data_IF_061203996724
#
_entry.id   IF_061203996724
#
_cell.length_a   1.000
_cell.length_b   1.000
_cell.length_c   1.000
_cell.angle_alpha   90.00
_cell.angle_beta   90.00
_cell.angle_gamma   90.00
#
_symmetry.space_group_name_H-M   'P 1'
#
loop_
_entity.id
_entity.type
_entity.pdbx_description
1 polymer ?
#
# COMPACT_ATOMS: atom_id res chain seq x y z
N UNK A 1 2.14 26.71 -14.08
CA UNK A 1 1.40 26.62 -15.22
C UNK A 1 0.58 27.60 -15.60
N UNK A 2 0.39 27.98 -16.92
CA UNK A 2 -0.33 28.93 -17.62
C UNK A 2 -1.66 29.05 -16.71
N UNK A 3 -2.27 29.83 -17.23
CA UNK A 3 -3.83 29.97 -16.67
C UNK A 3 -4.65 29.39 -18.57
N UNK A 4 -5.71 28.83 -17.77
CA UNK A 4 -6.80 27.92 -19.07
C UNK A 4 -7.37 29.40 -19.94
N UNK A 5 -7.70 30.15 -19.18
CA UNK A 5 -8.65 31.02 -20.04
C UNK A 5 -8.75 32.84 -19.62
N UNK A 6 -8.00 33.27 -20.46
CA UNK A 6 -7.34 34.82 -20.40
C UNK A 6 -8.30 35.84 -20.61
N UNK A 7 -8.84 36.70 -20.17
CA UNK A 7 -9.88 37.74 -20.45
C UNK A 7 -9.10 39.47 -20.32
N UNK A 8 -9.01 39.86 -21.53
CA UNK A 8 -8.20 40.88 -21.31
C UNK A 8 -8.99 41.71 -20.90
N UNK A 9 -8.65 42.42 -19.84
CA UNK A 9 -9.41 43.50 -19.06
C UNK A 9 -8.15 45.00 -18.77
N UNK A 10 -8.40 45.50 -19.39
CA UNK A 10 -7.47 46.57 -19.93
C UNK A 10 -6.05 46.19 -19.87
N UNK A 11 -5.43 47.52 -20.73
CA UNK A 11 -3.45 47.21 -21.10
C UNK A 11 -2.77 46.25 -20.02
N UNK A 12 -2.51 44.88 -19.78
CA UNK A 12 -1.39 44.41 -19.09
C UNK A 12 -2.25 44.08 -17.81
N UNK A 13 -3.65 43.70 -18.06
CA UNK A 13 -4.57 42.95 -16.62
C UNK A 13 -5.00 41.76 -16.71
N UNK A 14 -4.43 41.09 -17.42
CA UNK A 14 -4.92 39.82 -17.87
C UNK A 14 -3.92 38.60 -17.20
N UNK A 15 -4.71 37.08 -17.33
CA UNK A 15 -4.08 36.04 -16.46
C UNK A 15 -3.13 36.01 -17.20
N UNK A 16 -2.75 36.15 -18.92
CA UNK A 16 -1.75 35.53 -19.27
C UNK A 16 -0.61 36.68 -19.38
N UNK A 17 -1.10 37.76 -19.50
CA UNK A 17 -0.26 38.71 -19.21
C UNK A 17 0.61 38.25 -17.93
N UNK A 18 0.01 38.56 -16.51
CA UNK A 18 0.18 37.98 -15.67
C UNK A 18 1.70 37.06 -15.18
N UNK A 19 0.88 35.78 -16.16
CA UNK A 19 1.95 34.45 -16.13
C UNK A 19 2.97 34.97 -16.62
N UNK A 20 2.91 35.52 -17.92
CA UNK A 20 4.30 35.88 -18.77
C UNK A 20 5.19 36.40 -18.10
N UNK A 21 4.97 37.95 -17.41
CA UNK A 21 5.24 38.54 -16.44
C UNK A 21 6.07 37.60 -15.12
N UNK A 22 5.61 36.88 -14.75
CA UNK A 22 5.74 35.68 -13.08
C UNK A 22 7.43 35.20 -13.91
N UNK A 23 6.95 34.54 -15.16
CA UNK A 23 8.05 33.72 -16.02
C UNK A 23 9.58 34.34 -16.17
N UNK A 24 9.23 35.90 -16.46
CA UNK A 24 10.18 36.72 -16.73
C UNK A 24 11.06 37.02 -15.50
N UNK A 25 10.60 37.27 -14.30
CA UNK A 25 10.60 37.24 -13.06
C UNK A 25 11.50 36.86 -12.64
N UNK A 26 11.09 35.29 -12.36
CA UNK A 26 11.57 34.23 -12.15
C UNK A 26 12.82 33.79 -13.24
N UNK A 27 13.33 34.30 -14.23
CA UNK A 27 14.07 33.43 -14.62
C UNK A 27 14.82 34.74 -14.29
N UNK A 28 15.01 35.88 -13.62
CA UNK A 28 15.84 37.17 -13.46
C UNK A 28 15.92 36.62 -11.82
N UNK A 29 15.70 35.92 -11.70
CA UNK A 29 16.26 35.16 -10.02
C UNK A 29 15.43 36.50 -8.52
N UNK A 30 14.23 36.16 -8.96
CA UNK A 30 13.63 37.42 -7.97
C UNK A 30 12.60 36.32 -7.49
N UNK A 31 12.15 35.30 -7.08
CA UNK A 31 11.15 34.17 -7.00
C UNK A 31 9.99 34.71 -6.41
N UNK A 32 10.48 36.00 -5.18
CA UNK A 32 9.26 35.82 -4.43
C UNK A 32 8.55 36.45 -5.13
N UNK A 33 8.49 37.64 -6.60
CA UNK A 33 7.47 38.59 -7.00
C UNK A 33 7.30 37.69 -7.87
N UNK A 34 8.06 36.96 -8.59
CA UNK A 34 7.41 35.36 -9.78
C UNK A 34 6.30 35.04 -8.74
N UNK A 35 6.04 34.74 -7.74
CA UNK A 35 5.43 33.47 -6.82
C UNK A 35 3.87 34.70 -7.18
N UNK A 36 3.86 36.30 -6.48
CA UNK A 36 3.04 37.11 -6.36
C UNK A 36 2.79 37.00 -8.00
N UNK A 37 2.93 37.13 -8.99
CA UNK A 37 2.65 36.97 -10.38
C UNK A 37 1.77 35.63 -10.80
N UNK A 38 2.61 34.68 -10.34
CA UNK A 38 1.58 33.58 -10.60
C UNK A 38 -0.05 33.07 -9.83
N UNK A 39 0.34 33.65 -8.14
CA UNK A 39 -1.11 33.97 -7.99
C UNK A 39 -2.28 34.56 -8.80
N UNK A 40 -1.72 36.03 -8.98
CA UNK A 40 -2.49 37.04 -9.64
C UNK A 40 -2.99 36.18 -11.34
N UNK A 41 -1.91 35.81 -11.74
CA UNK A 41 -2.24 35.01 -12.56
C UNK A 41 -3.18 33.70 -12.76
N UNK A 42 -3.07 32.92 -12.06
CA UNK A 42 -4.77 32.26 -10.74
C UNK A 42 -5.46 32.64 -10.60
N UNK A 43 -5.35 33.67 -9.82
CA UNK A 43 -7.07 34.51 -9.64
C UNK A 43 -7.50 35.51 -11.11
N UNK A 44 -7.05 35.51 -12.00
CA UNK A 44 -7.04 36.09 -13.04
C UNK A 44 -7.77 35.29 -14.07
N UNK A 45 -7.59 34.05 -13.93
CA UNK A 45 -7.93 33.06 -14.81
C UNK A 45 -9.23 32.93 -14.92
N UNK A 46 -10.05 33.02 -16.30
CA UNK A 46 -11.39 32.92 -16.44
C UNK A 46 -11.82 31.54 -15.86
N UNK A 47 -11.19 30.71 -16.16
CA UNK A 47 -11.88 29.42 -16.06
C UNK A 47 -11.34 28.79 -14.51
N UNK A 48 -11.98 28.74 -13.74
CA UNK A 48 -11.69 28.93 -12.28
C UNK A 48 -11.91 27.21 -12.05
N UNK A 49 -10.85 26.94 -12.60
CA UNK A 49 -10.67 24.67 -12.25
C UNK A 49 -9.79 25.12 -10.82
N UNK A 50 -8.96 26.29 -10.50
CA UNK A 50 -7.78 26.45 -9.56
C UNK A 50 -8.79 27.42 -8.08
N UNK A 51 -8.67 26.84 -7.09
CA UNK A 51 -9.40 27.79 -6.21
C UNK A 51 -8.68 29.55 -6.32
N UNK A 52 -9.46 30.52 -6.27
CA UNK A 52 -8.82 31.60 -6.33
C UNK A 52 -8.72 31.78 -4.54
N UNK A 53 -7.08 33.21 -4.89
CA UNK A 53 -6.91 33.30 -3.37
C UNK A 53 -7.51 34.04 -1.49
N UNK A 54 -9.00 34.46 -3.04
CA UNK A 54 -10.31 35.01 -1.89
C UNK A 54 -10.89 33.70 -1.39
N UNK A 55 -10.58 32.55 -1.43
CA UNK A 55 -11.32 31.39 -0.62
C UNK A 55 -10.29 30.99 0.54
N UNK A 56 -9.19 31.24 0.43
CA UNK A 56 -7.90 31.46 1.02
C UNK A 56 -8.31 32.10 2.18
N UNK A 57 -8.55 33.61 1.87
CA UNK A 57 -8.74 35.11 2.82
C UNK A 57 -9.70 34.77 3.92
N UNK A 58 -11.62 34.33 3.32
CA UNK A 58 -12.57 33.50 3.88
C UNK A 58 -11.91 32.75 4.83
N UNK A 59 -11.36 31.49 4.65
CA UNK A 59 -10.85 30.48 5.25
C UNK A 59 -10.07 30.94 6.55
N UNK A 60 -9.04 31.70 6.31
CA UNK A 60 -8.24 32.37 7.49
C UNK A 60 -9.18 33.43 8.35
N UNK A 61 -10.24 33.92 7.36
CA UNK A 61 -11.03 35.01 8.35
C UNK A 61 -12.20 34.31 9.59
N UNK A 62 -12.32 33.45 9.16
CA UNK A 62 -13.16 32.38 9.77
C UNK A 62 -12.81 31.76 10.66
N UNK A 63 -11.62 31.20 10.84
CA UNK A 63 -10.74 30.26 11.72
C UNK A 63 -10.24 31.62 12.60
N UNK A 64 -9.94 32.60 12.42
CA UNK A 64 -9.52 33.48 13.27
C UNK A 64 -10.88 33.80 13.93
N UNK A 65 -12.24 34.42 13.96
CA UNK A 65 -13.13 34.78 14.06
C UNK A 65 -13.64 33.66 14.97
N UNK A 66 -13.85 32.36 14.68
CA UNK A 66 -13.70 31.25 15.91
C UNK A 66 -12.65 30.45 16.27
N UNK A 67 -11.40 31.43 16.42
CA UNK A 67 -10.54 30.71 16.92
C UNK A 67 -10.09 29.31 16.70
N UNK A 68 -10.04 28.69 15.63
CA UNK A 68 -9.60 27.68 15.35
C UNK A 68 -8.45 27.38 14.06
N UNK A 69 -7.53 26.79 14.32
CA UNK A 69 -6.44 26.19 13.75
C UNK A 69 -6.77 25.91 11.93
N UNK A 70 -5.77 26.58 11.16
CA UNK A 70 -5.68 26.40 9.53
C UNK A 70 -4.26 25.87 9.82
N UNK A 71 -4.49 24.60 8.57
CA UNK A 71 -2.95 24.57 7.92
C UNK A 71 -2.77 24.89 6.53
N UNK A 72 -1.74 26.03 6.62
CA UNK A 72 -1.14 26.79 5.79
C UNK A 72 -0.32 25.75 4.90
N UNK A 73 -0.84 24.91 3.73
CA UNK A 73 -0.77 23.78 2.88
C UNK A 73 0.31 24.82 1.37
N UNK A 74 -0.78 25.78 1.24
CA UNK A 74 -0.02 26.23 0.28
C UNK A 74 1.08 26.80 0.18
N UNK A 75 1.62 27.16 1.50
CA UNK A 75 2.93 28.08 1.95
C UNK A 75 4.21 26.78 2.28
N UNK A 76 3.51 25.43 2.60
CA UNK A 76 4.83 24.43 3.25
C UNK A 76 5.04 23.57 1.63
N UNK A 77 3.72 23.91 0.44
CA UNK A 77 4.13 23.25 -0.80
C UNK A 77 4.95 24.47 -1.51
N UNK A 78 5.09 25.64 -1.17
CA UNK A 78 6.00 26.54 -2.09
C UNK A 78 7.61 26.05 -1.16
N UNK A 79 7.42 26.48 -0.11
CA UNK A 79 8.34 25.90 0.62
C UNK A 79 9.36 24.85 0.20
N UNK A 80 8.91 24.18 -0.06
CA UNK A 80 9.37 22.41 -0.27
C UNK A 80 9.69 22.36 -1.62
N UNK A 81 9.08 23.44 -2.81
CA UNK A 81 9.15 23.24 -4.31
C UNK A 81 10.86 24.73 -4.55
N UNK A 82 11.40 23.86 -5.68
CA UNK A 82 12.16 24.73 -6.42
C UNK A 82 11.80 25.93 -6.28
N UNK A 83 12.83 26.69 -5.86
CA UNK A 83 13.08 28.27 -6.31
C UNK A 83 11.37 28.82 -5.26
N UNK A 84 10.93 27.97 -4.30
CA UNK A 84 10.14 28.66 -3.40
C UNK A 84 8.88 28.73 -3.97
N UNK A 85 8.37 28.03 -5.11
CA UNK A 85 7.27 28.09 -6.23
C UNK A 85 6.47 27.07 -6.35
N UNK A 86 5.52 26.31 -5.33
CA UNK A 86 5.04 24.72 -6.20
C UNK A 86 4.67 24.24 -7.54
N UNK A 87 5.80 23.45 -7.80
CA UNK A 87 5.74 22.93 -9.01
C UNK A 87 5.30 21.10 -9.24
N UNK A 88 6.24 20.78 -10.01
CA UNK A 88 5.82 19.35 -10.79
C UNK A 88 6.30 18.09 -10.06
N UNK A 89 7.41 18.63 -8.84
CA UNK A 89 7.96 17.86 -7.52
C UNK A 89 6.85 17.33 -6.67
N UNK A 90 5.50 18.65 -6.52
CA UNK A 90 4.48 17.62 -5.58
C UNK A 90 3.29 17.92 -5.93
N UNK A 91 3.12 18.28 -7.64
CA UNK A 91 1.60 18.52 -8.37
C UNK A 91 1.89 17.24 -9.19
N UNK A 92 0.99 16.75 -10.00
CA UNK A 92 0.58 15.75 -10.74
C UNK A 92 0.32 16.58 -12.04
N UNK A 93 -0.82 17.32 -11.80
CA UNK A 93 -1.56 18.53 -12.65
C UNK A 93 -1.85 20.05 -12.24
N UNK A 94 -2.81 20.52 -12.31
CA UNK A 94 -3.30 22.05 -11.53
C UNK A 94 -4.16 21.74 -10.53
N UNK A 95 -4.80 20.46 -9.67
CA UNK A 95 -5.21 20.70 -8.46
C UNK A 95 -4.69 19.60 -7.44
N UNK A 96 -4.05 18.14 -8.22
CA UNK A 96 -3.52 17.08 -7.68
C UNK A 96 -2.16 16.98 -7.19
N UNK A 97 -1.77 16.66 -6.01
CA UNK A 97 -0.57 16.30 -5.38
C UNK A 97 -0.10 15.16 -6.17
N UNK A 98 1.35 14.93 -6.30
CA UNK A 98 1.51 13.36 -6.15
C UNK A 98 1.50 12.76 -5.06
N UNK A 99 2.09 11.23 -5.09
CA UNK A 99 1.95 10.69 -3.64
C UNK A 99 3.00 11.72 -2.57
N UNK A 100 3.88 12.09 -2.62
CA UNK A 100 4.66 13.03 -2.11
C UNK A 100 4.11 14.10 -1.62
N UNK A 101 3.46 14.78 -2.62
CA UNK A 101 2.64 15.97 -2.02
C UNK A 101 1.36 15.61 -1.18
N UNK A 102 0.45 14.44 -1.39
CA UNK A 102 -0.24 13.70 -0.40
C UNK A 102 0.63 13.23 0.58
N UNK A 103 1.13 12.73 0.77
CA UNK A 103 1.83 12.29 2.02
C UNK A 103 2.23 13.72 3.08
N UNK A 104 2.98 14.91 2.77
CA UNK A 104 3.16 16.19 3.07
C UNK A 104 2.21 16.88 3.83
N UNK A 105 0.96 16.92 2.61
CA UNK A 105 -0.20 16.98 3.36
C UNK A 105 -1.18 16.56 4.70
N UNK A 106 -0.92 14.98 4.40
CA UNK A 106 -1.30 14.04 5.42
C UNK A 106 -0.30 14.66 7.14
N UNK A 107 0.68 14.42 6.49
CA UNK A 107 1.27 15.09 7.96
C UNK A 107 1.30 16.29 8.32
N UNK A 108 0.97 17.05 7.68
CA UNK A 108 0.85 18.79 7.99
C UNK A 108 -0.21 18.92 8.76
N UNK A 109 -1.62 17.94 8.26
CA UNK A 109 -2.93 18.05 8.99
C UNK A 109 -2.61 17.00 10.26
N UNK A 110 -1.78 15.78 10.70
CA UNK A 110 -1.27 15.31 11.86
C UNK A 110 -0.93 16.16 12.87
N UNK A 111 0.19 16.69 12.49
CA UNK A 111 1.29 17.66 13.01
C UNK A 111 0.02 18.75 13.84
N UNK A 112 -0.45 19.32 13.01
CA UNK A 112 -1.56 20.46 13.70
C UNK A 112 -2.39 19.81 14.73
N UNK A 113 -3.09 18.76 14.64
CA UNK A 113 -3.92 18.32 15.28
C UNK A 113 -3.17 17.46 16.69
N UNK A 114 -1.75 17.26 16.44
CA UNK A 114 -1.01 17.03 17.87
C UNK A 114 -0.95 18.28 18.89
N UNK A 115 -0.49 19.50 17.80
CA UNK A 115 -0.18 20.85 18.64
C UNK A 115 -1.28 21.49 19.17
N UNK A 116 -2.30 21.04 18.42
CA UNK A 116 -3.68 21.44 18.94
C UNK A 116 -4.52 20.55 19.80
N UNK A 117 -4.02 19.76 20.15
CA UNK A 117 -3.85 18.25 21.28
C UNK A 117 -5.95 18.19 20.82
N UNK A 118 -5.64 17.94 19.48
CA UNK A 118 -7.40 17.28 19.03
C UNK A 118 -7.04 15.49 18.96
N UNK A 119 -6.04 15.10 19.17
CA UNK A 119 -5.81 13.98 19.12
C UNK A 119 -5.59 13.19 20.70
N UNK A 120 -6.09 11.78 21.01
CA UNK A 120 -5.97 11.82 22.19
C UNK A 120 -4.63 11.40 22.67
N UNK A 121 -4.44 12.16 24.09
CA UNK A 121 -3.25 11.30 24.61
C UNK A 121 -2.47 10.10 24.67
N UNK A 122 -1.68 10.07 23.91
CA UNK A 122 -0.92 8.69 24.08
C UNK A 122 -0.22 8.38 25.53
N UNK A 123 -1.18 7.00 25.82
CA UNK A 123 -0.31 6.88 27.33
C UNK A 123 1.27 6.87 26.90
N UNK A 124 1.28 6.29 26.01
CA UNK A 124 3.42 5.57 26.13
C UNK A 124 3.96 6.09 24.40
N UNK A 125 4.02 7.01 23.78
CA UNK A 125 4.71 7.02 22.20
C UNK A 125 6.24 6.19 22.65
N UNK A 126 6.32 5.01 21.88
CA UNK A 126 7.81 4.06 21.57
C UNK A 126 8.67 4.34 20.47
N UNK A 127 8.41 5.56 19.59
CA UNK A 127 8.60 6.19 19.31
C UNK A 127 8.07 7.87 18.43
N UNK A 128 9.31 8.77 17.75
CA UNK A 128 8.99 9.65 17.46
C UNK A 128 8.38 9.55 16.58
N UNK A 129 7.29 10.58 15.99
CA UNK A 129 6.89 11.12 15.05
C UNK A 129 7.40 11.08 13.71
N UNK A 130 8.50 11.05 13.88
CA UNK A 130 9.53 11.20 12.56
C UNK A 130 9.60 9.33 12.19
N UNK A 131 10.06 9.11 13.46
CA UNK A 131 10.51 7.44 13.19
C UNK A 131 8.93 6.95 12.70
N UNK A 132 7.96 6.83 13.03
CA UNK A 132 6.85 6.71 12.21
C UNK A 132 5.77 6.95 10.99
N UNK A 133 6.54 8.21 10.88
CA UNK A 133 6.41 8.70 9.51
C UNK A 133 7.01 7.84 8.46
N UNK A 134 8.54 7.73 8.44
CA UNK A 134 9.65 6.79 8.06
C UNK A 134 8.96 5.90 7.80
N UNK A 135 8.62 5.09 8.69
CA UNK A 135 8.22 3.32 8.56
C UNK A 135 7.17 3.37 7.82
N UNK A 136 6.05 4.27 7.99
CA UNK A 136 4.77 4.23 7.13
C UNK A 136 5.39 4.28 5.46
N UNK A 137 6.33 5.67 5.08
CA UNK A 137 6.24 5.50 4.02
C UNK A 137 7.02 4.71 3.43
N UNK A 138 8.19 3.78 3.98
CA UNK A 138 8.80 2.99 3.73
C UNK A 138 8.01 1.73 3.04
N UNK A 139 6.91 1.68 3.65
CA UNK A 139 6.09 0.31 4.06
C UNK A 139 4.80 0.51 3.30
N UNK A 140 4.42 2.10 2.17
CA UNK A 140 3.29 2.26 1.89
C UNK A 140 3.12 1.20 0.44
N UNK A 141 1.99 0.51 0.18
CA UNK A 141 1.55 -0.43 -0.81
C UNK A 141 1.52 0.85 -1.60
N UNK A 142 2.50 0.80 -2.69
CA UNK A 142 2.61 1.21 -3.79
C UNK A 142 3.66 0.67 -5.06
N UNK A 143 2.81 0.54 -5.99
CA UNK A 143 3.94 -0.01 -7.11
C UNK A 143 4.06 0.66 -8.00
N UNK A 144 5.16 0.40 -8.97
CA UNK A 144 5.62 1.17 -10.32
C UNK A 144 4.41 0.76 -11.32
N UNK A 145 3.52 -0.59 -11.27
CA UNK A 145 2.12 -0.20 -12.25
C UNK A 145 1.22 0.84 -11.91
N UNK A 146 1.11 1.14 -10.52
CA UNK A 146 0.09 2.72 -10.44
C UNK A 146 0.64 4.24 -10.45
N UNK A 147 2.09 3.53 -10.51
CA UNK A 147 2.83 4.92 -10.78
C UNK A 147 2.24 4.98 -12.58
N UNK A 148 2.77 4.09 -13.03
CA UNK A 148 2.24 3.73 -14.72
C UNK A 148 1.57 4.36 -14.99
N UNK A 149 0.18 3.64 -14.33
CA UNK A 149 -1.15 3.95 -14.79
C UNK A 149 -1.66 5.12 -14.11
N UNK A 150 -1.16 5.93 -13.24
CA UNK A 150 -1.57 7.15 -13.45
C UNK A 150 -0.67 8.13 -13.79
N UNK A 151 0.66 8.18 -14.16
CA UNK A 151 1.33 8.93 -15.42
C UNK A 151 0.10 8.46 -16.55
N UNK A 152 -0.15 7.54 -16.91
CA UNK A 152 -0.83 7.31 -18.32
C UNK A 152 -2.03 7.70 -18.18
N UNK A 153 -2.89 8.03 -17.48
CA UNK A 153 -3.94 8.64 -17.25
C UNK A 153 -4.18 10.10 -17.30
N UNK A 154 -3.06 10.73 -16.33
CA UNK A 154 -2.84 11.72 -16.28
C UNK A 154 -2.34 12.56 -18.26
N UNK A 155 -1.47 11.58 -18.54
CA UNK A 155 -1.23 12.21 -19.72
C UNK A 155 -1.90 12.04 -21.36
N UNK A 156 -3.26 11.35 -21.04
CA UNK A 156 -4.37 11.19 -21.66
C UNK A 156 -5.80 12.05 -21.38
N UNK A 157 -5.47 12.22 -19.89
CA UNK A 157 -6.30 13.36 -19.60
C UNK A 157 -5.34 14.73 -19.73
N UNK A 158 -4.71 15.43 -20.02
CA UNK A 158 -4.02 16.84 -20.38
C UNK A 158 -3.72 16.69 -21.30
N UNK A 159 -4.43 15.50 -22.33
CA UNK A 159 -4.69 15.87 -23.76
C UNK A 159 -5.72 16.50 -24.27
N UNK A 160 -6.52 16.76 -23.54
CA UNK A 160 -7.93 17.29 -23.77
C UNK A 160 -8.22 18.77 -23.50
N UNK A 161 -9.32 19.67 -23.73
CA UNK A 161 -9.41 20.94 -23.13
C UNK A 161 -9.77 20.23 -21.62
N UNK A 162 -9.27 21.51 -20.57
CA UNK A 162 -8.85 22.86 -21.08
C UNK A 162 -7.21 22.49 -21.09
N UNK A 163 -6.51 21.41 -20.68
CA UNK A 163 -4.80 21.46 -21.26
C UNK A 163 -4.67 21.74 -22.26
N UNK A 164 -5.16 21.51 -23.43
CA UNK A 164 -4.75 21.50 -25.01
C UNK A 164 -5.84 22.56 -25.37
N UNK A 165 -5.40 23.27 -26.73
CA UNK A 165 -6.50 23.68 -27.74
C UNK A 165 -6.50 23.24 -28.83
N UNK A 166 -6.02 22.16 -28.89
CA UNK A 166 -6.06 20.85 -29.96
C UNK A 166 -5.69 19.61 -29.85
N UNK A 167 -6.56 19.07 -29.50
CA UNK A 167 -6.33 17.37 -29.64
C UNK A 167 -5.15 17.14 -29.94
N UNK A 168 -3.97 16.27 -29.70
CA UNK A 168 -3.36 15.40 -30.15
C UNK A 168 -3.65 13.83 -30.72
N UNK A 169 -3.59 13.71 -31.58
CA UNK A 169 -3.93 12.21 -32.38
C UNK A 169 -3.33 11.27 -31.18
N UNK A 170 -4.69 9.91 -31.60
CA UNK A 170 -4.25 8.94 -30.74
C UNK A 170 -2.98 8.36 -30.76
N UNK A 171 -2.53 8.24 -31.96
CA UNK A 171 -0.94 8.09 -32.78
C UNK A 171 0.20 9.17 -31.76
N UNK A 172 -0.25 10.26 -31.65
CA UNK A 172 0.68 11.24 -30.61
C UNK A 172 0.83 10.75 -29.61
N UNK A 173 -0.58 10.43 -28.69
CA UNK A 173 -0.45 10.21 -27.39
C UNK A 173 0.54 8.83 -26.96
N UNK A 174 -0.09 7.62 -27.60
CA UNK A 174 0.87 6.76 -27.25
C UNK A 174 2.06 6.89 -27.74
N UNK A 175 2.51 7.38 -28.83
CA UNK A 175 4.21 7.78 -28.21
C UNK A 175 4.89 8.29 -27.34
N UNK A 176 4.01 9.70 -26.64
CA UNK A 176 3.68 10.62 -25.29
C UNK A 176 4.21 9.33 -24.35
N UNK A 177 3.09 8.31 -24.00
CA UNK A 177 3.39 7.26 -23.11
C UNK A 177 4.36 6.57 -22.90
N UNK A 178 5.20 6.47 -24.06
CA UNK A 178 6.42 6.01 -24.33
C UNK A 178 6.17 4.09 -23.72
N UNK A 179 5.89 3.06 -23.97
CA UNK A 179 5.51 2.05 -23.58
C UNK A 179 6.63 1.13 -23.83
N UNK A 180 7.47 0.66 -22.93
CA UNK A 180 8.63 -0.13 -23.24
C UNK A 180 8.89 -1.51 -22.54
N UNK A 181 7.95 -1.59 -21.90
CA UNK A 181 7.50 -2.76 -21.23
C UNK A 181 6.34 -3.73 -20.66
N UNK A 182 6.31 -4.90 -20.19
CA UNK A 182 4.83 -5.75 -19.89
C UNK A 182 4.05 -4.57 -18.91
N UNK A 183 4.56 -3.94 -17.53
CA UNK A 183 3.84 -2.82 -16.56
C UNK A 183 3.03 -1.91 -17.78
N UNK A 184 3.72 -1.20 -18.82
CA UNK A 184 3.48 -0.55 -19.39
C UNK A 184 2.13 -0.90 -20.27
N UNK A 185 2.20 -2.18 -20.91
CA UNK A 185 1.12 -2.56 -21.70
C UNK A 185 -0.20 -3.18 -20.69
N UNK A 186 0.31 -3.36 -19.46
CA UNK A 186 -0.76 -3.59 -18.34
C UNK A 186 -1.72 -2.34 -17.95
N UNK A 187 -0.97 -1.36 -17.79
CA UNK A 187 -1.53 0.15 -17.41
C UNK A 187 -2.19 0.60 -18.82
N UNK A 188 -1.80 0.89 -19.63
CA UNK A 188 -2.66 0.71 -20.60
C UNK A 188 -3.93 -0.02 -21.10
N UNK A 189 -3.84 -1.05 -20.74
CA UNK A 189 -5.36 -1.78 -20.68
C UNK A 189 -6.31 -2.07 -19.20
N UNK A 190 -5.29 -1.49 -18.65
CA UNK A 190 -6.45 -0.91 -17.21
C UNK A 190 -7.45 0.57 -17.83
N UNK A 191 -6.77 1.54 -18.54
CA UNK A 191 -6.96 2.62 -18.55
C UNK A 191 -8.59 2.60 -20.17
N UNK A 192 -8.20 1.63 -20.93
CA UNK A 192 -9.03 1.09 -22.13
C UNK A 192 -10.27 0.04 -21.34
N UNK A 193 -10.34 -0.21 -19.67
CA UNK A 193 -11.11 -0.78 -19.45
C UNK A 193 -11.10 -2.53 -19.52
N UNK A 194 -10.37 -3.00 -20.21
CA UNK A 194 -9.68 -4.57 -20.68
C UNK A 194 -9.31 -5.16 -19.69
N UNK A 195 -8.80 -4.42 -18.48
CA UNK A 195 -8.63 -4.84 -17.23
C UNK A 195 -8.84 -4.12 -15.74
N UNK A 196 -9.16 -4.76 -15.02
CA UNK A 196 -9.49 -4.27 -13.81
C UNK A 196 -7.85 -4.02 -13.36
N UNK A 197 -7.99 -3.02 -12.59
CA UNK A 197 -6.55 -2.88 -11.29
C UNK A 197 -6.09 -3.59 -10.64
N UNK A 198 -6.90 -4.59 -10.24
CA UNK A 198 -6.57 -5.72 -9.65
C UNK A 198 -5.74 -6.97 -10.17
N UNK A 199 -6.77 -7.09 -11.62
CA UNK A 199 -6.26 -7.97 -12.65
C UNK A 199 -4.73 -7.75 -12.86
N UNK A 200 -4.48 -6.49 -13.53
CA UNK A 200 -3.81 -6.23 -13.87
C UNK A 200 -2.57 -5.91 -12.68
N UNK A 201 -2.48 -6.12 -11.53
CA UNK A 201 -1.28 -6.33 -10.34
C UNK A 201 -1.16 -7.88 -10.34
N UNK A 202 -1.89 -8.45 -10.34
CA UNK A 202 -1.82 -10.02 -10.09
C UNK A 202 -1.32 -10.41 -11.59
N UNK A 203 -1.54 -9.91 -12.77
CA UNK A 203 -0.90 -10.61 -14.35
C UNK A 203 0.76 -10.24 -14.00
N UNK A 204 0.71 -8.90 -13.59
CA UNK A 204 2.14 -8.29 -13.17
C UNK A 204 3.33 -9.46 -12.39
N UNK A 205 2.48 -9.56 -11.19
CA UNK A 205 2.85 -10.35 -9.63
C UNK A 205 3.22 -12.00 -10.41
N UNK A 206 2.07 -12.40 -11.38
CA UNK A 206 2.08 -13.99 -11.67
C UNK A 206 3.40 -13.91 -12.61
N UNK A 207 3.75 -13.02 -13.65
CA UNK A 207 5.18 -12.82 -14.47
C UNK A 207 6.19 -12.59 -13.76
N UNK A 208 6.38 -12.02 -12.69
CA UNK A 208 7.51 -11.97 -11.69
C UNK A 208 7.51 -13.61 -10.90
N UNK A 209 6.59 -14.40 -10.86
CA UNK A 209 6.62 -15.35 -9.80
C UNK A 209 7.21 -16.50 -10.77
N UNK A 210 7.19 -16.19 -12.14
CA UNK A 210 7.18 -17.54 -13.35
C UNK A 210 8.40 -17.02 -13.54
N UNK A 211 8.95 -15.80 -13.20
CA UNK A 211 10.32 -15.96 -13.26
C UNK A 211 11.51 -15.80 -12.15
N UNK A 212 10.90 -16.20 -11.23
CA UNK A 212 11.26 -16.81 -9.82
C UNK A 212 11.86 -15.07 -8.70
N UNK A 213 11.02 -14.37 -9.38
CA UNK A 213 11.49 -12.82 -8.43
C UNK A 213 9.95 -13.09 -7.36
N UNK A 214 10.30 -13.76 -6.44
CA UNK A 214 9.54 -13.64 -5.31
C UNK A 214 9.01 -12.18 -4.71
N UNK A 215 10.22 -11.53 -4.61
CA UNK A 215 9.87 -9.59 -3.74
C UNK A 215 9.25 -9.04 -4.69
N UNK A 216 9.47 -9.27 -5.87
CA UNK A 216 7.86 -8.04 -6.75
C UNK A 216 6.87 -8.85 -6.90
N UNK A 217 7.16 -10.39 -6.95
CA UNK A 217 5.30 -11.14 -6.58
C UNK A 217 4.70 -10.82 -5.29
N UNK A 218 5.32 -10.51 -4.29
CA UNK A 218 5.08 -10.38 -3.18
C UNK A 218 4.47 -8.64 -2.78
N UNK A 219 5.55 -7.38 -3.34
CA UNK A 219 5.40 -6.38 -3.73
C UNK A 219 3.98 -5.54 -4.69
N UNK A 220 3.75 -6.88 -5.77
CA UNK A 220 2.44 -6.59 -6.35
C UNK A 220 1.19 -7.43 -5.75
N UNK A 221 1.20 -8.34 -5.11
CA UNK A 221 0.45 -8.78 -4.63
C UNK A 221 -0.09 -8.58 -3.10
N UNK A 222 0.33 -7.54 -2.39
CA UNK A 222 0.82 -7.10 -0.56
C UNK A 222 -0.17 -5.99 -1.54
N UNK A 223 0.33 -5.38 -2.28
CA UNK A 223 -1.09 -3.94 -2.89
C UNK A 223 -2.13 -4.18 -3.26
N UNK A 224 -2.19 -5.25 -3.81
CA UNK A 224 -3.74 -5.98 -4.35
C UNK A 224 -4.58 -6.21 -2.83
N UNK A 225 -4.06 -6.82 -1.49
CA UNK A 225 -4.24 -7.26 -0.28
C UNK A 225 -4.85 -6.47 0.20
N UNK A 226 -3.55 -5.05 0.17
CA UNK A 226 -3.82 -3.64 1.18
C UNK A 226 -5.17 -3.04 0.80
N UNK A 227 -5.28 -3.25 -0.73
CA UNK A 227 -6.55 -2.25 -1.48
C UNK A 227 -7.87 -3.35 -1.26
N UNK A 228 -7.49 -4.49 -1.18
CA UNK A 228 -8.99 -5.60 -0.93
C UNK A 228 -8.51 -6.52 0.00
N UNK A 229 -8.51 -6.07 1.80
CA UNK A 229 -8.12 -7.11 2.93
C UNK A 229 -8.97 -7.88 3.10
N UNK A 230 -10.38 -7.83 2.75
CA UNK A 230 -11.52 -8.84 3.29
C UNK A 230 -11.72 -9.91 1.95
N UNK A 231 -10.62 -9.94 1.04
CA UNK A 231 -10.89 -10.60 -0.15
C UNK A 231 -10.17 -11.96 0.15
N UNK A 232 -10.19 -13.30 0.59
CA UNK A 232 -9.71 -14.32 1.22
C UNK A 232 -8.60 -14.76 -0.03
N UNK A 233 -9.59 -14.90 -1.36
CA UNK A 233 -8.61 -15.87 -2.39
C UNK A 233 -7.31 -15.17 -2.54
N UNK A 234 -7.12 -13.98 -2.75
CA UNK A 234 -5.97 -12.93 -2.46
C UNK A 234 -4.84 -13.92 -1.81
N UNK A 235 -5.10 -13.99 -0.65
CA UNK A 235 -4.01 -14.30 0.45
C UNK A 235 -3.90 -16.35 0.12
N UNK A 236 -4.82 -16.75 0.15
CA UNK A 236 -5.08 -17.92 -0.49
C UNK A 236 -4.01 -18.17 -1.65
N UNK A 237 -4.24 -17.67 -2.90
CA UNK A 237 -3.11 -17.37 -4.12
C UNK A 237 -1.52 -16.82 -3.83
N UNK A 238 -1.23 -16.23 -2.93
CA UNK A 238 -0.09 -16.15 -1.82
C UNK A 238 0.44 -17.20 -1.44
N UNK A 239 -0.57 -17.90 -0.30
CA UNK A 239 -0.38 -18.14 0.58
C UNK A 239 0.49 -20.08 -0.06
N UNK A 240 -0.51 -20.61 -1.03
CA UNK A 240 -0.41 -21.88 -1.74
C UNK A 240 0.75 -21.25 -2.89
N UNK A 241 1.17 -20.25 -3.27
CA UNK A 241 2.11 -20.41 -3.95
C UNK A 241 3.57 -20.31 -3.07
N UNK A 242 3.65 -19.69 -2.61
CA UNK A 242 4.75 -19.75 -1.24
C UNK A 242 5.30 -21.01 -0.83
N UNK A 243 4.14 -21.87 -0.42
CA UNK A 243 3.87 -23.21 0.16
C UNK A 243 4.33 -24.21 -1.07
N UNK A 244 3.99 -24.30 -2.26
CA UNK A 244 4.11 -25.14 -3.31
C UNK A 244 5.89 -24.71 -3.20
N UNK A 245 6.76 -23.74 -3.11
CA UNK A 245 8.15 -23.31 -3.62
C UNK A 245 8.19 -23.54 -2.08
N UNK A 246 7.61 -24.21 -0.89
CA UNK A 246 8.36 -24.52 0.49
C UNK A 246 9.26 -23.30 1.48
N UNK A 247 8.64 -22.06 0.68
CA UNK A 247 9.01 -20.63 0.94
C UNK A 247 8.39 -20.50 2.81
N UNK A 248 8.63 -21.56 3.33
CA UNK A 248 7.63 -21.48 4.86
C UNK A 248 7.75 -19.97 5.31
N UNK A 249 9.09 -19.21 5.33
CA UNK A 249 9.11 -18.15 6.31
C UNK A 249 8.58 -17.10 5.85
N UNK A 250 8.08 -16.67 4.59
CA UNK A 250 7.72 -15.98 3.87
C UNK A 250 6.06 -16.27 3.72
N UNK A 251 5.88 -17.22 3.78
CA UNK A 251 4.21 -17.78 3.88
C UNK A 251 3.33 -17.64 5.21
N UNK A 252 3.86 -17.35 5.89
CA UNK A 252 3.98 -17.45 7.50
C UNK A 252 3.10 -16.03 8.10
N UNK A 253 3.62 -14.92 7.54
CA UNK A 253 3.04 -13.64 7.69
C UNK A 253 1.48 -13.32 7.04
N UNK A 254 1.33 -14.12 6.04
CA UNK A 254 0.00 -14.19 4.79
C UNK A 254 -0.96 -15.24 5.78
N UNK A 255 -0.26 -16.32 6.36
CA UNK A 255 -0.93 -17.45 7.06
C UNK A 255 -1.73 -16.79 8.22
N UNK A 256 -0.89 -15.77 9.48
CA UNK A 256 -1.23 -15.04 10.43
C UNK A 256 -2.22 -14.16 9.93
N UNK A 257 -2.13 -13.36 8.75
CA UNK A 257 -3.20 -12.35 8.38
C UNK A 257 -4.21 -13.30 8.29
N UNK A 258 -4.09 -14.06 7.51
CA UNK A 258 -5.43 -15.17 6.75
C UNK A 258 -6.19 -15.44 8.08
N UNK A 259 -5.75 -16.00 9.45
CA UNK A 259 -6.25 -16.65 10.44
C UNK A 259 -6.57 -15.64 11.55
N UNK A 260 -6.35 -13.88 11.28
CA UNK A 260 -7.11 -13.17 11.90
C UNK A 260 -8.50 -12.65 11.09
N UNK A 261 -8.57 -13.04 9.90
CA UNK A 261 -9.58 -12.72 9.08
C UNK A 261 -10.90 -13.47 9.09
N UNK A 262 -10.49 -14.66 9.14
CA UNK A 262 -10.76 -16.24 8.56
C UNK A 262 -9.86 -16.88 9.11
N UNK A 263 -10.52 -17.63 10.81
CA UNK A 263 -9.94 -18.81 11.26
C UNK A 263 -10.46 -20.34 10.57
N UNK A 264 -8.90 -21.24 9.90
CA UNK A 264 -9.50 -22.18 8.76
C UNK A 264 -8.59 -23.15 9.78
N UNK A 265 -8.96 -24.53 9.11
CA UNK A 265 -8.27 -25.79 9.56
C UNK A 265 -6.45 -25.57 8.60
N UNK A 266 -7.02 -25.27 7.39
CA UNK A 266 -5.25 -25.35 6.30
C UNK A 266 -4.48 -24.01 7.17
N UNK A 267 -5.18 -22.67 7.71
CA UNK A 267 -4.25 -21.89 8.06
C UNK A 267 -3.53 -22.08 9.59
N UNK A 268 -4.65 -22.68 10.36
CA UNK A 268 -3.78 -22.97 11.66
C UNK A 268 -2.81 -24.07 11.57
N UNK A 269 -3.24 -25.33 10.60
CA UNK A 269 -2.70 -26.54 9.99
C UNK A 269 -1.14 -26.01 9.85
N UNK A 270 -0.92 -24.95 9.22
CA UNK A 270 0.27 -24.53 8.45
C UNK A 270 0.85 -23.73 9.52
N UNK A 271 0.46 -22.99 10.14
CA UNK A 271 0.82 -22.27 10.96
C UNK A 271 1.57 -23.00 12.11
N UNK A 272 1.00 -24.02 12.62
CA UNK A 272 1.28 -25.06 13.41
C UNK A 272 2.82 -25.49 12.51
N UNK A 273 2.98 -26.54 11.52
CA UNK A 273 3.75 -27.07 10.78
C UNK A 273 5.18 -25.89 11.22
N UNK A 274 4.82 -24.57 10.64
CA UNK A 274 5.82 -23.76 10.61
C UNK A 274 6.21 -23.73 11.70
N UNK A 275 5.72 -23.48 12.92
CA UNK A 275 5.86 -22.86 14.27
C UNK A 275 6.57 -24.38 14.77
N UNK A 276 6.11 -25.44 14.41
CA UNK A 276 6.95 -26.86 15.01
C UNK A 276 8.50 -26.75 14.21
N UNK A 277 8.66 -26.61 12.98
CA UNK A 277 9.97 -26.70 12.07
C UNK A 277 10.88 -25.53 12.74
N UNK A 278 10.17 -24.29 13.12
CA UNK A 278 11.15 -23.04 14.35
C UNK A 278 11.34 -23.75 15.78
N UNK A 279 10.73 -24.81 16.09
CA UNK A 279 10.92 -24.99 17.41
C UNK A 279 10.22 -24.10 18.59
N UNK A 280 9.26 -23.76 17.87
CA UNK A 280 8.42 -22.54 18.93
C UNK A 280 7.00 -23.65 19.13
N UNK A 281 7.51 -24.55 20.16
CA UNK A 281 6.70 -25.50 20.19
C UNK A 281 5.30 -25.55 20.82
N UNK A 282 5.36 -24.46 21.90
CA UNK A 282 4.25 -23.80 22.24
C UNK A 282 3.33 -23.28 21.46
N UNK A 283 3.42 -22.58 20.59
CA UNK A 283 2.62 -21.56 19.28
C UNK A 283 2.58 -23.16 18.59
N UNK A 284 3.32 -24.40 17.93
CA UNK A 284 2.73 -25.47 17.43
C UNK A 284 1.65 -26.25 18.17
N UNK A 285 1.80 -26.55 19.08
CA UNK A 285 1.34 -26.94 20.03
C UNK A 285 -0.47 -26.41 19.75
N UNK A 286 -0.92 -25.00 20.56
CA UNK A 286 -1.38 -24.36 20.17
C UNK A 286 -2.60 -24.41 18.82
N UNK A 287 -1.46 -24.01 17.48
CA UNK A 287 -2.28 -23.89 16.20
C UNK A 287 -2.91 -25.37 15.85
N UNK A 288 -2.26 -25.95 15.96
CA UNK A 288 -2.31 -27.61 15.21
C UNK A 288 -3.39 -28.49 16.19
N UNK A 289 -3.49 -27.84 17.73
CA UNK A 289 -4.60 -27.95 18.36
C UNK A 289 -5.83 -27.85 17.30
N UNK A 290 -5.97 -25.78 17.57
CA UNK A 290 -6.43 -25.36 16.83
C UNK A 290 -7.45 -25.86 15.35
N UNK A 291 -6.28 -26.25 14.94
CA UNK A 291 -6.43 -27.16 13.38
C UNK A 291 -7.63 -28.55 13.58
N UNK A 292 -6.96 -29.11 14.76
CA UNK A 292 -7.71 -30.60 14.83
C UNK A 292 -9.55 -29.94 15.18
N UNK A 293 -9.67 -28.68 16.10
CA UNK A 293 -11.14 -28.38 16.37
C UNK A 293 -11.80 -28.10 15.49
N UNK A 294 -11.49 -27.47 13.88
CA UNK A 294 -12.23 -27.73 12.93
C UNK A 294 -12.01 -28.50 12.35
N UNK A 295 -11.02 -29.38 11.82
CA UNK A 295 -11.08 -30.33 10.95
C UNK A 295 -9.64 -31.61 11.74
N UNK A 296 -11.56 -32.69 12.27
CA UNK A 296 -11.05 -34.01 13.08
C UNK A 296 -10.09 -34.87 11.92
N UNK A 297 -9.99 -34.72 11.00
CA UNK A 297 -9.74 -35.78 9.64
C UNK A 297 -8.79 -35.62 9.11
N UNK A 298 -7.86 -34.88 9.78
CA UNK A 298 -6.42 -34.27 8.94
C UNK A 298 -4.92 -35.54 9.94
N UNK A 299 -4.50 -36.59 9.02
CA UNK A 299 -3.68 -37.45 10.07
C UNK A 299 -2.42 -36.65 9.65
N UNK A 300 -1.51 -35.70 8.83
CA UNK A 300 -0.83 -35.07 9.06
C UNK A 300 -0.48 -34.26 10.31
N UNK A 301 -2.03 -33.57 10.54
CA UNK A 301 -1.89 -32.71 11.75
C UNK A 301 -1.83 -33.69 13.19
N UNK A 302 -2.36 -34.68 13.45
CA UNK A 302 -2.11 -35.22 14.30
C UNK A 302 -0.74 -36.21 14.49
N UNK A 303 -0.59 -36.62 13.66
CA UNK A 303 1.27 -36.45 13.78
C UNK A 303 2.18 -35.70 14.00
N UNK A 304 1.79 -34.62 13.19
CA UNK A 304 2.99 -33.01 13.97
C UNK A 304 2.42 -32.90 15.37
N UNK A 305 1.10 -32.55 15.77
CA UNK A 305 0.98 -32.62 16.84
C UNK A 305 1.32 -33.46 18.07
N UNK A 306 1.27 -35.07 17.61
CA UNK A 306 1.96 -36.73 18.23
C UNK A 306 3.49 -36.15 18.87
N UNK A 307 4.53 -35.23 17.67
CA UNK A 307 5.69 -34.88 18.03
C UNK A 307 5.80 -33.76 18.47
N UNK A 308 4.82 -32.35 18.31
CA UNK A 308 4.87 -31.37 19.19
C UNK A 308 4.90 -31.59 20.74
N UNK A 309 3.39 -32.49 20.89
CA UNK A 309 3.51 -33.09 22.18
C UNK A 309 4.71 -33.95 22.85
N UNK A 310 5.29 -34.90 22.69
CA UNK A 310 6.57 -35.26 22.25
C UNK A 310 7.75 -34.45 22.90
N UNK A 311 7.81 -33.55 22.31
CA UNK A 311 8.82 -32.39 22.44
C UNK A 311 8.98 -31.76 23.95
N UNK A 312 7.40 -31.61 24.06
CA UNK A 312 7.05 -30.89 25.06
C UNK A 312 6.92 -31.29 26.18
N UNK A 313 7.30 -33.39 26.24
CA UNK A 313 7.07 -33.97 27.83
C UNK A 313 5.60 -34.67 27.82
N UNK A 314 5.21 -33.78 26.60
CA UNK A 314 3.37 -34.68 27.50
C UNK A 314 3.31 -35.58 26.58
N UNK A 315 3.96 -36.82 27.20
CA UNK A 315 3.70 -38.18 26.06
C UNK A 315 2.06 -38.65 25.89
N UNK A 316 1.58 -38.61 27.28
CA UNK A 316 0.25 -39.06 26.97
C UNK A 316 -0.67 -38.23 26.31
N UNK A 317 -0.46 -37.26 25.89
CA UNK A 317 -1.03 -36.38 24.64
C UNK A 317 -0.30 -36.78 23.21
N UNK A 318 0.50 -36.82 23.31
CA UNK A 318 1.70 -37.50 22.16
C UNK A 318 1.11 -38.90 21.86
N UNK A 319 0.97 -39.93 22.62
CA UNK A 319 0.02 -41.16 22.25
C UNK A 319 -1.13 -41.37 21.91
N UNK A 320 -2.04 -39.87 22.70
CA UNK A 320 -3.41 -40.11 21.86
C UNK A 320 -3.35 -39.47 20.62
N UNK A 321 -2.65 -38.59 20.63
CA UNK A 321 -2.64 -37.86 19.11
C UNK A 321 -2.07 -38.94 17.95
N UNK A 322 -0.67 -39.78 17.97
CA UNK A 322 -0.20 -40.91 17.35
C UNK A 322 -1.52 -41.48 16.71
N UNK A 323 -2.25 -42.47 17.96
CA UNK A 323 -3.25 -43.13 17.62
C UNK A 323 -4.49 -42.74 16.84
N UNK A 324 -4.33 -41.00 17.27
CA UNK A 324 -5.95 -40.61 16.52
C UNK A 324 -5.54 -40.35 14.90
N UNK A 325 -3.96 -40.46 14.47
CA UNK A 325 -3.27 -40.03 12.82
C UNK A 325 -3.02 -41.73 12.62
N UNK A 326 -2.95 -42.71 13.44
CA UNK A 326 -3.31 -43.63 12.90
C UNK A 326 -4.53 -44.69 12.53
N UNK A 327 -5.76 -44.42 13.76
CA UNK A 327 -6.95 -44.54 12.79
C UNK A 327 -7.57 -43.87 11.40
N UNK A 328 -6.67 -42.35 11.31
CA UNK A 328 -7.58 -41.93 10.03
C UNK A 328 -6.80 -42.27 8.81
N UNK A 329 -5.36 -42.86 8.86
CA UNK A 329 -4.26 -43.45 8.40
C UNK A 329 -3.45 -44.66 8.85
N UNK A 330 -3.65 -45.92 8.72
CA UNK A 330 -3.17 -46.93 9.45
C UNK A 330 -1.57 -47.01 8.85
N UNK A 331 -1.14 -46.72 7.87
CA UNK A 331 -0.17 -47.04 6.43
C UNK A 331 0.75 -44.87 7.18
N UNK A 332 0.67 -44.37 7.86
CA UNK A 332 0.93 -42.91 7.58
C UNK A 332 2.59 -43.09 8.27
N UNK A 333 3.15 -42.69 7.10
CA UNK A 333 5.06 -42.69 7.22
C UNK A 333 5.43 -42.33 8.78
N UNK A 334 5.94 -43.18 9.15
CA UNK A 334 6.67 -43.07 10.64
C UNK A 334 5.57 -42.76 11.66
N UNK A 335 4.52 -43.29 11.64
CA UNK A 335 3.55 -43.07 12.69
C UNK A 335 4.08 -44.04 13.78
N UNK A 336 3.80 -45.78 13.20
CA UNK A 336 4.36 -46.58 14.18
C UNK A 336 5.20 -47.05 14.96
N UNK A 337 6.78 -45.92 14.26
CA UNK A 337 8.24 -45.85 14.72
C UNK A 337 7.69 -44.52 15.83
N UNK A 338 6.97 -43.64 15.64
CA UNK A 338 6.72 -42.84 16.97
C UNK A 338 6.23 -43.51 18.01
N UNK A 339 4.89 -44.14 17.87
CA UNK A 339 4.03 -44.52 18.84
C UNK A 339 4.85 -45.32 19.20
N UNK A 340 5.63 -46.71 19.34
CA UNK A 340 7.08 -47.13 19.71
C UNK A 340 8.12 -46.43 20.49
N UNK A 341 8.36 -45.40 19.87
CA UNK A 341 9.04 -44.23 20.92
C UNK A 341 8.38 -43.76 22.13
N UNK A 342 7.49 -43.55 21.83
CA UNK A 342 6.28 -42.32 22.70
C UNK A 342 5.93 -43.72 23.94
N UNK A 343 5.93 -44.81 23.62
CA UNK A 343 5.78 -46.04 24.65
C UNK A 343 6.65 -45.96 25.60
N UNK A 344 8.02 -46.39 25.22
CA UNK A 344 8.60 -46.22 26.07
C UNK A 344 8.95 -45.10 26.79
N UNK A 345 9.04 -44.09 26.30
CA UNK A 345 9.06 -42.94 27.00
C UNK A 345 8.18 -42.72 27.76
N UNK A 346 6.85 -43.11 27.67
CA UNK A 346 5.93 -43.01 29.03
C UNK A 346 6.30 -44.22 29.90
N UNK A 347 6.58 -45.12 30.02
CA UNK A 347 7.32 -45.86 30.87
C UNK A 347 7.93 -45.92 31.67
N UNK A 348 9.06 -45.03 30.92
CA UNK A 348 10.34 -44.44 31.98
C UNK A 348 9.81 -42.89 33.26
N UNK A 349 8.50 -42.63 32.36
CA UNK A 349 8.46 -41.34 33.72
C UNK A 349 7.35 -42.13 34.55
N UNK A 350 6.74 -42.92 34.68
CA UNK A 350 5.90 -43.25 35.95
C UNK A 350 7.08 -44.12 36.63
#
# INVERSE_FOLDING_TARGET
QPPFISIDRFENESAKAAYELGQEILKNGDNKDALQFFVRAKDLDALRFRAPSDINKIIYNLADEFNYPVVKADSTFNALSKDGIVGNNLMTDHLHPTLEGYQILGKLFFDKMIDENYLPSAKKIAQTTAQQDSYVRANYDFTKLDSTIGRYRITILKNDWPFVKNLSSPSNVLRKLNLHNYSDSLALFVLENKLTWEKAHRNLANRYLQRGNIDNYLKEMDDVIFQYPFIYDFYDIVINNLLQRKMFDRALPYLEKYDRVKSTAFAAKWIGIIALSKNDIKKAIRYLEKSTKINSFDDQVYFNLAGAYSLNKQYKKALSAIDNCLMINPNYKGARSLQGMLLKASEKQQ
#
